data_IF_995021186451
#
_entry.id   IF_995021186451
#
_cell.length_a   1.000
_cell.length_b   1.000
_cell.length_c   1.000
_cell.angle_alpha   90.00
_cell.angle_beta   90.00
_cell.angle_gamma   90.00
#
_symmetry.space_group_name_H-M   'P 1'
#
loop_
_entity.id
_entity.type
_entity.pdbx_description
1 polymer ?
#
# COMPACT_ATOMS: atom_id res chain seq x y z
N UNK A 1 -0.78 2.59 28.40
CA UNK A 1 -0.73 1.71 27.07
C UNK A 1 0.57 1.22 26.84
N UNK A 2 1.13 -0.29 26.91
CA UNK A 2 2.51 -0.51 26.59
C UNK A 2 2.60 -0.35 25.12
N UNK A 3 4.30 -0.62 24.77
CA UNK A 3 4.52 0.05 23.30
C UNK A 3 4.24 -1.10 22.48
N UNK A 4 4.24 -1.90 22.94
CA UNK A 4 4.01 -3.34 22.17
C UNK A 4 2.21 -2.75 21.56
N UNK A 5 1.55 -2.50 22.80
CA UNK A 5 0.24 -2.01 22.20
C UNK A 5 -0.32 -0.85 20.88
N UNK A 6 1.18 -0.07 21.09
CA UNK A 6 1.00 1.37 20.53
C UNK A 6 1.78 0.92 18.61
N UNK A 7 2.49 -0.23 18.63
CA UNK A 7 3.24 -0.63 17.45
C UNK A 7 2.25 -1.26 16.52
N UNK A 8 1.25 -2.34 16.96
CA UNK A 8 0.17 -3.09 16.69
C UNK A 8 -1.08 -1.86 15.80
N UNK A 9 -1.19 -1.05 16.53
CA UNK A 9 -1.89 0.27 16.30
C UNK A 9 -1.29 0.81 14.65
N UNK A 10 0.00 1.53 15.01
CA UNK A 10 0.70 1.99 13.67
C UNK A 10 1.01 0.91 12.88
N UNK A 11 1.22 -0.39 12.83
CA UNK A 11 1.45 -1.33 11.62
C UNK A 11 -0.15 -1.21 11.32
N UNK A 12 -1.64 -1.32 11.90
CA UNK A 12 -2.56 -1.50 11.11
C UNK A 12 -2.88 -0.25 10.53
N UNK A 13 -2.78 0.69 10.80
CA UNK A 13 -3.11 1.69 10.21
C UNK A 13 -2.46 2.25 8.96
N UNK A 14 -1.14 1.42 8.94
CA UNK A 14 -0.25 1.80 7.63
C UNK A 14 -0.97 0.57 6.68
N UNK A 15 -1.31 -0.56 7.24
CA UNK A 15 -1.88 -1.79 6.27
C UNK A 15 -3.39 -0.84 5.99
N UNK A 16 -4.20 -0.48 6.64
CA UNK A 16 -5.14 0.36 5.91
C UNK A 16 -5.29 1.39 5.28
N UNK A 17 -4.20 2.05 5.13
CA UNK A 17 -4.25 3.20 4.28
C UNK A 17 -3.71 3.11 2.98
N UNK A 18 -3.10 2.03 3.00
CA UNK A 18 -2.43 1.75 1.65
C UNK A 18 -3.72 0.57 1.02
N UNK A 19 -4.37 -0.14 1.72
CA UNK A 19 -5.50 -0.47 1.33
C UNK A 19 -6.82 0.58 0.68
N UNK A 20 -7.24 1.60 0.92
CA UNK A 20 -7.87 2.48 0.89
C UNK A 20 -7.36 3.54 -0.41
N UNK A 21 -5.88 3.53 -0.22
CA UNK A 21 -5.44 4.34 -1.66
C UNK A 21 -5.49 3.16 -3.14
N UNK A 22 -5.38 2.04 -2.47
CA UNK A 22 -5.99 0.79 -3.94
C UNK A 22 -7.00 0.99 -4.11
N UNK A 23 -8.21 0.85 -3.04
CA UNK A 23 -9.74 1.02 -3.52
C UNK A 23 -9.61 2.38 -4.33
N UNK A 24 -9.20 3.53 -4.14
CA UNK A 24 -9.17 4.65 -4.79
C UNK A 24 -9.16 4.85 -6.26
N UNK A 25 -7.92 3.72 -7.00
CA UNK A 25 -8.08 3.83 -8.32
C UNK A 25 -7.77 1.93 -8.83
N UNK A 26 -8.97 1.46 -8.86
CA UNK A 26 -8.96 0.73 -9.62
C UNK A 26 -8.21 0.05 -10.76
N UNK A 27 -7.71 0.94 -11.75
CA UNK A 27 -6.86 0.60 -12.80
C UNK A 27 -5.93 1.58 -12.60
N UNK A 28 -5.37 2.07 -12.08
CA UNK A 28 -3.90 2.91 -11.75
C UNK A 28 -2.73 1.26 -11.76
N UNK A 29 -1.79 1.12 -12.75
CA UNK A 29 -0.94 0.53 -12.57
C UNK A 29 0.10 0.86 -11.82
N UNK A 30 0.60 0.20 -10.55
CA UNK A 30 1.51 1.21 -9.72
C UNK A 30 2.99 1.55 -10.79
N UNK A 31 3.36 2.39 -10.70
CA UNK A 31 4.70 2.75 -11.65
C UNK A 31 5.96 1.25 -11.20
N UNK A 32 5.74 0.50 -10.49
CA UNK A 32 6.73 -0.31 -10.06
C UNK A 32 5.69 -1.68 -11.60
N UNK A 33 4.62 -1.77 -11.51
CA UNK A 33 4.01 -2.37 -12.51
C UNK A 33 4.31 -1.76 -14.12
N UNK A 34 3.84 -0.72 -14.21
CA UNK A 34 4.25 0.44 -15.60
C UNK A 34 5.40 0.12 -16.53
N UNK A 35 6.83 0.32 -15.05
CA UNK A 35 7.94 0.28 -15.13
C UNK A 35 8.54 -1.81 -15.51
N UNK A 36 7.94 -2.59 -15.45
CA UNK A 36 7.84 -4.00 -15.85
C UNK A 36 7.02 -4.00 -17.16
N UNK A 37 6.20 -3.39 -17.56
CA UNK A 37 5.34 -3.84 -18.60
C UNK A 37 5.92 -2.55 -20.04
N UNK A 38 6.92 -1.69 -19.91
CA UNK A 38 7.55 -0.88 -20.51
C UNK A 38 9.15 -1.62 -21.09
N UNK A 39 9.30 -2.65 -20.11
CA UNK A 39 10.52 -3.23 -20.15
C UNK A 39 10.53 -4.66 -20.86
N UNK A 40 9.16 -5.19 -20.96
CA UNK A 40 8.75 -6.25 -21.62
C UNK A 40 8.41 -6.24 -23.03
N UNK A 41 8.83 -5.09 -23.66
CA UNK A 41 8.52 -4.23 -25.07
C UNK A 41 9.80 -4.53 -25.82
#
# INVERSE_FOLDING_TARGET
>A
MTKKSKSKRFTAQGADAVRKHDERFPYRERLADMDKDKNNF
#
